data_IF_663114923631
#
_entry.id   IF_663114923631
#
_cell.length_a   1.000
_cell.length_b   1.000
_cell.length_c   1.000
_cell.angle_alpha   90.00
_cell.angle_beta   90.00
_cell.angle_gamma   90.00
#
_symmetry.space_group_name_H-M   'P 1'
#
loop_
_entity.id
_entity.type
_entity.pdbx_description
1 polymer ?
#
# COMPACT_ATOMS: atom_id res chain seq x y z
N UNK A 1 24.98 2.18 -35.81
CA UNK A 1 24.69 3.68 -36.56
C UNK A 1 23.88 3.27 -37.80
N UNK A 2 22.16 3.31 -37.08
CA UNK A 2 21.34 4.06 -38.12
C UNK A 2 20.36 4.77 -37.26
N UNK A 3 20.19 5.91 -38.42
CA UNK A 3 19.09 6.93 -38.27
C UNK A 3 17.89 6.86 -38.54
N UNK A 4 17.49 7.15 -36.50
CA UNK A 4 15.66 7.03 -36.83
C UNK A 4 15.34 8.29 -37.66
N UNK A 5 14.38 8.32 -38.44
CA UNK A 5 13.82 9.14 -39.11
C UNK A 5 12.67 10.07 -38.14
N UNK A 6 12.44 11.61 -38.47
CA UNK A 6 11.88 12.56 -37.39
C UNK A 6 10.87 13.08 -38.01
N UNK A 7 9.71 12.05 -38.71
CA UNK A 7 8.63 12.65 -39.31
C UNK A 7 7.43 11.87 -38.76
N UNK A 8 6.97 10.98 -37.77
CA UNK A 8 5.88 10.19 -37.04
C UNK A 8 5.48 11.57 -36.14
N UNK A 9 6.06 12.38 -35.36
CA UNK A 9 5.79 13.11 -34.29
C UNK A 9 4.64 14.08 -34.46
N UNK A 10 3.39 14.25 -35.49
CA UNK A 10 3.21 15.22 -35.68
C UNK A 10 0.93 14.96 -35.54
N UNK A 11 0.53 13.29 -35.28
CA UNK A 11 -0.78 13.45 -35.45
C UNK A 11 -1.10 12.62 -33.83
N UNK A 12 -0.27 12.98 -32.86
CA UNK A 12 -1.47 12.44 -31.68
C UNK A 12 -1.25 13.75 -30.57
N UNK A 13 -1.51 14.85 -31.24
CA UNK A 13 -2.66 16.32 -30.79
C UNK A 13 -3.92 16.28 -30.49
N UNK A 14 -4.72 14.80 -30.43
CA UNK A 14 -6.08 14.83 -30.46
C UNK A 14 -6.96 14.65 -29.57
N UNK A 15 -6.21 13.68 -28.69
CA UNK A 15 -6.78 13.16 -27.71
C UNK A 15 -6.56 13.75 -25.90
N UNK A 16 -6.77 14.94 -25.60
CA UNK A 16 -6.96 15.30 -24.34
C UNK A 16 -8.36 16.25 -24.18
N UNK A 17 -9.01 15.76 -23.52
CA UNK A 17 -10.50 16.37 -23.08
C UNK A 17 -10.08 17.70 -21.70
N UNK A 18 -9.45 18.82 -22.23
CA UNK A 18 -8.90 19.92 -21.33
C UNK A 18 -9.46 21.20 -22.02
N UNK A 19 -10.38 21.81 -21.90
CA UNK A 19 -10.15 23.56 -22.57
C UNK A 19 -11.01 24.17 -21.44
N UNK A 20 -10.30 24.93 -20.71
CA UNK A 20 -10.94 25.66 -19.72
C UNK A 20 -12.03 27.18 -20.95
N UNK A 21 -13.14 27.11 -20.61
CA UNK A 21 -13.73 28.42 -21.19
C UNK A 21 -13.24 29.42 -20.71
N UNK A 22 -12.78 30.56 -21.47
CA UNK A 22 -13.05 32.13 -21.28
C UNK A 22 -13.83 32.31 -21.99
N UNK A 23 -14.67 33.57 -21.12
CA UNK A 23 -15.49 34.73 -21.33
C UNK A 23 -15.31 36.11 -20.42
N UNK A 24 -14.83 36.98 -21.05
CA UNK A 24 -14.26 37.83 -19.91
C UNK A 24 -15.34 39.19 -20.04
N UNK A 25 -14.81 40.11 -18.95
CA UNK A 25 -15.34 41.64 -19.16
C UNK A 25 -15.48 42.30 -17.91
N UNK A 26 -14.48 43.58 -17.52
CA UNK A 26 -14.58 44.38 -17.11
C UNK A 26 -14.09 44.74 -16.24
N UNK A 27 -13.68 46.01 -15.28
CA UNK A 27 -12.79 45.84 -14.32
C UNK A 27 -13.51 46.65 -13.20
N UNK A 28 -12.68 46.36 -11.91
CA UNK A 28 -13.36 47.07 -10.40
C UNK A 28 -11.93 47.06 -9.15
N UNK A 29 -11.40 47.91 -8.89
CA UNK A 29 -10.64 48.11 -7.99
C UNK A 29 -11.00 47.43 -6.46
N UNK A 30 -10.27 47.08 -6.23
CA UNK A 30 -10.20 46.82 -3.99
C UNK A 30 -9.02 45.32 -3.90
N UNK A 31 -8.10 46.28 -3.62
CA UNK A 31 -7.30 45.80 -2.46
C UNK A 31 -7.63 45.30 -1.40
N UNK A 32 -8.21 43.78 -1.12
CA UNK A 32 -8.22 42.96 0.38
C UNK A 32 -7.06 42.11 0.31
N UNK A 33 -6.11 42.08 1.20
CA UNK A 33 -5.21 41.12 1.78
C UNK A 33 -6.34 40.24 2.08
N UNK A 34 -6.30 39.11 1.22
CA UNK A 34 -6.67 37.90 1.41
C UNK A 34 -5.51 36.60 2.00
N UNK A 35 -5.54 37.16 3.69
CA UNK A 35 -4.31 36.17 4.48
C UNK A 35 -5.10 34.31 3.97
N UNK A 36 -3.79 33.80 3.26
CA UNK A 36 -3.65 32.49 2.58
C UNK A 36 -3.58 31.93 3.76
N UNK A 37 -4.61 31.51 4.70
CA UNK A 37 -5.17 30.59 5.73
C UNK A 37 -4.78 28.91 5.23
N UNK A 38 -3.56 28.59 5.40
CA UNK A 38 -3.30 27.08 5.03
C UNK A 38 -4.50 26.50 5.94
N UNK A 39 -5.34 25.61 4.86
CA UNK A 39 -5.82 24.31 5.52
C UNK A 39 -4.68 23.57 6.11
N UNK A 40 -5.20 23.46 7.19
CA UNK A 40 -4.17 21.97 7.97
C UNK A 40 -5.35 21.15 7.66
N UNK A 41 -4.80 20.07 6.57
CA UNK A 41 -5.48 19.09 6.60
C UNK A 41 -5.01 18.05 8.28
N UNK A 42 -6.43 16.80 8.28
CA UNK A 42 -6.13 15.92 9.41
C UNK A 42 -5.01 15.61 9.42
N UNK A 43 -4.45 14.94 10.39
CA UNK A 43 -3.04 14.62 10.24
C UNK A 43 -3.44 12.65 10.48
N UNK A 44 -3.21 12.07 9.57
CA UNK A 44 -2.98 10.02 9.75
C UNK A 44 -2.45 9.66 10.76
N UNK A 45 -2.41 8.80 10.66
CA UNK A 45 -1.33 7.44 11.99
C UNK A 45 0.05 7.56 12.15
N UNK A 46 0.95 8.23 11.19
CA UNK A 46 1.87 8.09 10.25
C UNK A 46 2.75 9.23 10.83
N UNK A 47 1.65 10.35 11.28
CA UNK A 47 2.15 11.49 11.98
C UNK A 47 3.27 12.07 12.51
N UNK A 48 3.68 10.83 13.19
CA UNK A 48 4.63 10.31 14.51
C UNK A 48 5.81 10.11 14.27
N UNK A 49 6.36 10.11 13.33
CA UNK A 49 7.70 9.67 13.12
C UNK A 49 8.76 11.22 12.34
N UNK A 50 9.24 11.68 13.19
CA UNK A 50 10.17 12.81 13.35
C UNK A 50 11.46 12.51 11.94
N UNK A 51 11.24 12.60 11.02
CA UNK A 51 12.19 12.73 9.77
C UNK A 51 13.98 12.47 10.51
N UNK A 52 14.23 13.45 11.35
CA UNK A 52 15.30 13.61 12.00
C UNK A 52 15.70 12.71 12.97
N UNK A 53 14.81 11.78 13.74
CA UNK A 53 14.74 10.61 14.53
C UNK A 53 15.63 9.66 14.40
N UNK A 54 15.12 9.45 12.62
CA UNK A 54 15.68 7.92 12.04
C UNK A 54 17.23 7.83 11.50
N UNK A 55 17.62 9.18 11.47
CA UNK A 55 19.07 9.45 11.17
C UNK A 55 19.82 8.69 12.49
N UNK A 56 20.01 8.52 13.22
CA UNK A 56 21.08 8.10 14.33
C UNK A 56 20.65 6.66 14.53
N UNK A 57 21.56 5.54 14.76
CA UNK A 57 22.94 5.48 14.18
C UNK A 57 24.03 4.36 13.75
N UNK A 58 25.28 4.82 13.58
CA UNK A 58 26.27 3.07 13.39
C UNK A 58 26.72 3.66 11.63
N UNK A 59 27.99 3.29 11.52
CA UNK A 59 29.73 2.98 11.14
C UNK A 59 28.67 2.30 9.70
N UNK A 60 27.88 1.46 9.72
CA UNK A 60 27.59 0.41 8.77
C UNK A 60 26.65 0.62 8.20
N UNK A 61 25.76 1.61 8.32
CA UNK A 61 24.81 2.40 7.78
C UNK A 61 25.57 3.36 6.59
N UNK A 62 27.10 3.65 6.37
CA UNK A 62 27.15 4.27 5.41
C UNK A 62 27.41 3.29 4.09
N UNK A 63 27.46 2.15 4.14
CA UNK A 63 27.56 1.05 2.85
C UNK A 63 26.13 1.05 1.94
N UNK A 64 25.01 1.10 3.47
CA UNK A 64 23.81 0.93 3.10
C UNK A 64 22.99 1.93 2.52
N UNK A 65 24.05 2.84 2.77
CA UNK A 65 23.44 4.52 2.07
C UNK A 65 24.30 4.63 0.64
N UNK A 66 25.65 4.50 0.78
CA UNK A 66 26.08 4.31 -0.86
C UNK A 66 25.43 3.21 -1.49
N UNK A 67 24.91 2.24 -1.31
CA UNK A 67 23.46 1.53 -2.20
C UNK A 67 22.58 2.03 -2.71
N UNK A 68 22.04 2.63 -1.36
CA UNK A 68 20.94 3.87 -1.14
C UNK A 68 20.80 4.97 -2.72
N UNK A 69 22.23 5.56 -2.25
CA UNK A 69 22.80 6.56 -3.12
C UNK A 69 22.97 5.96 -5.18
N UNK A 70 23.29 4.63 -4.82
CA UNK A 70 23.71 4.25 -6.17
C UNK A 70 22.38 4.23 -6.64
N UNK A 71 21.10 3.75 -6.08
CA UNK A 71 19.62 3.71 -6.21
C UNK A 71 19.12 4.59 -6.67
N UNK A 72 19.81 5.87 -6.08
CA UNK A 72 19.26 7.20 -6.46
C UNK A 72 20.02 7.77 -7.87
N UNK A 73 20.87 7.05 -8.27
CA UNK A 73 21.68 7.64 -9.36
C UNK A 73 21.24 6.83 -10.16
N UNK A 74 20.38 5.97 -10.48
CA UNK A 74 20.00 5.44 -11.71
C UNK A 74 18.95 6.17 -12.62
N UNK A 75 18.45 7.60 -11.67
CA UNK A 75 17.28 8.22 -12.58
C UNK A 75 15.76 8.26 -11.76
N UNK A 76 15.81 9.32 -11.34
CA UNK A 76 13.91 9.87 -10.40
C UNK A 76 13.51 8.54 -9.53
N UNK A 77 13.71 8.98 -8.75
CA UNK A 77 13.59 7.69 -7.44
C UNK A 77 11.94 7.97 -7.24
N UNK A 78 10.80 7.34 -7.31
CA UNK A 78 9.49 7.76 -6.58
C UNK A 78 9.40 8.28 -5.36
N UNK A 79 8.32 9.18 -5.05
CA UNK A 79 8.64 9.11 -3.30
C UNK A 79 7.19 7.95 -2.59
N UNK A 80 7.25 6.96 -3.30
CA UNK A 80 6.58 5.76 -2.62
C UNK A 80 8.23 5.21 -2.34
N UNK A 81 9.20 4.92 -3.01
CA UNK A 81 10.67 4.36 -2.52
C UNK A 81 11.24 4.91 -1.58
N UNK A 82 11.06 6.62 -1.99
CA UNK A 82 12.10 7.73 -0.50
C UNK A 82 11.31 7.10 0.51
N UNK A 83 9.97 7.71 0.58
CA UNK A 83 9.56 6.73 2.15
C UNK A 83 9.80 5.00 2.90
N UNK A 84 10.08 4.38 1.62
CA UNK A 84 10.48 2.76 2.08
C UNK A 84 11.74 2.87 3.05
N UNK A 85 12.86 4.23 2.21
CA UNK A 85 13.94 4.55 2.09
C UNK A 85 14.26 4.48 3.27
N UNK A 86 13.37 4.73 4.62
CA UNK A 86 13.57 4.94 6.11
C UNK A 86 13.64 3.75 6.72
N UNK A 87 13.65 2.74 6.24
CA UNK A 87 13.51 1.41 6.61
C UNK A 87 14.79 0.35 5.40
N UNK A 88 15.57 1.13 5.48
CA UNK A 88 16.55 -0.03 4.30
C UNK A 88 16.45 -1.57 4.43
N UNK A 89 16.62 -2.42 5.51
CA UNK A 89 16.53 -4.08 5.40
C UNK A 89 15.00 -3.90 4.84
N UNK A 90 14.46 -3.18 4.81
CA UNK A 90 12.61 -3.26 4.36
C UNK A 90 12.53 -3.26 3.00
N UNK A 91 13.09 -2.09 3.16
CA UNK A 91 13.30 -1.83 1.18
C UNK A 91 14.08 -2.64 -0.09
N UNK A 92 15.07 -2.98 0.56
CA UNK A 92 16.01 -4.25 -0.21
C UNK A 92 14.93 -4.99 -0.61
N UNK A 93 14.58 -5.67 0.29
CA UNK A 93 13.69 -7.02 0.64
C UNK A 93 12.08 -6.57 -0.55
N UNK A 94 11.72 -5.74 -0.18
CA UNK A 94 10.55 -4.87 -1.08
C UNK A 94 10.83 -5.07 -2.95
N UNK A 95 12.13 -4.14 -2.99
CA UNK A 95 12.66 -3.89 -4.19
C UNK A 95 12.94 -5.04 -5.17
N UNK A 96 13.17 -6.11 -4.45
CA UNK A 96 13.42 -7.41 -5.15
C UNK A 96 12.35 -7.87 -5.49
N UNK A 97 11.26 -7.82 -4.96
CA UNK A 97 9.63 -8.08 -5.20
C UNK A 97 9.28 -7.58 -6.37
N UNK A 98 9.10 -6.24 -6.33
CA UNK A 98 8.64 -4.80 -6.98
C UNK A 98 9.21 -5.32 -8.29
N UNK A 99 10.82 -5.23 -8.43
CA UNK A 99 11.49 -5.53 -9.78
C UNK A 99 11.29 -6.69 -10.38
N UNK A 100 11.12 -8.21 -9.35
CA UNK A 100 10.92 -9.38 -10.05
C UNK A 100 9.38 -8.79 -10.99
N UNK A 101 8.12 -8.30 -10.26
CA UNK A 101 7.09 -8.72 -10.33
C UNK A 101 6.69 -7.84 -11.51
N UNK A 102 7.50 -6.61 -11.60
CA UNK A 102 7.40 -5.55 -13.19
C UNK A 102 8.03 -5.25 -14.11
N UNK A 103 9.65 -5.76 -13.91
CA UNK A 103 10.54 -5.29 -14.77
C UNK A 103 11.48 -6.44 -14.97
N UNK A 104 11.54 -7.75 -14.90
CA UNK A 104 11.92 -8.76 -14.85
C UNK A 104 11.12 -9.99 -15.80
N UNK A 105 11.46 -10.84 -16.79
CA UNK A 105 10.81 -11.92 -17.14
C UNK A 105 10.13 -12.68 -16.05
N UNK A 106 8.91 -13.35 -16.99
CA UNK A 106 8.14 -13.92 -16.56
C UNK A 106 6.71 -14.83 -17.41
N UNK A 107 6.17 -15.48 -16.52
CA UNK A 107 4.78 -16.36 -17.17
C UNK A 107 3.82 -15.18 -17.42
N UNK A 108 3.37 -13.99 -17.42
CA UNK A 108 3.13 -12.70 -17.82
C UNK A 108 3.69 -11.76 -18.59
N UNK A 109 3.16 -11.25 -19.88
CA UNK A 109 4.17 -10.04 -20.63
C UNK A 109 3.95 -8.50 -19.52
N UNK A 110 5.00 -8.17 -19.85
CA UNK A 110 5.17 -6.66 -18.93
C UNK A 110 3.47 -5.95 -18.96
N UNK A 111 2.68 -5.36 -20.04
CA UNK A 111 1.91 -4.62 -20.47
C UNK A 111 0.86 -5.42 -19.75
N UNK A 112 0.31 -6.99 -19.82
CA UNK A 112 -0.40 -7.36 -18.70
C UNK A 112 -0.53 -7.77 -17.28
N UNK A 113 1.00 -6.87 -17.28
CA UNK A 113 1.44 -7.44 -15.56
C UNK A 113 1.19 -5.74 -14.80
N UNK A 114 1.36 -4.84 -15.65
CA UNK A 114 1.17 -3.21 -15.49
C UNK A 114 -0.61 -2.89 -15.54
N UNK A 115 -1.28 -4.16 -16.23
CA UNK A 115 -2.37 -4.07 -16.29
C UNK A 115 -3.43 -4.49 -14.93
N UNK A 116 -2.98 -5.32 -14.70
CA UNK A 116 -3.00 -6.23 -13.43
C UNK A 116 -3.08 -5.43 -12.46
N UNK A 117 -1.87 -4.58 -12.00
CA UNK A 117 -1.68 -3.88 -11.38
C UNK A 117 -2.24 -2.48 -11.27
N UNK A 118 -2.84 -1.95 -12.00
CA UNK A 118 -4.19 -1.08 -12.52
C UNK A 118 -5.22 -1.56 -11.64
N UNK A 119 -5.67 -2.87 -12.20
CA UNK A 119 -6.96 -3.26 -11.66
C UNK A 119 -6.65 -3.31 -10.14
N UNK A 120 -6.12 -3.92 -9.84
CA UNK A 120 -5.63 -4.17 -8.40
C UNK A 120 -5.62 -2.42 -7.63
N UNK A 121 -5.07 -1.79 -8.20
CA UNK A 121 -5.03 -0.39 -7.43
C UNK A 121 -6.31 0.50 -7.53
N UNK A 122 -7.02 0.31 -8.77
CA UNK A 122 -8.55 0.56 -8.75
C UNK A 122 -9.82 0.31 -7.61
N UNK A 123 -8.92 -1.11 -7.19
CA UNK A 123 -9.82 -1.29 -5.81
C UNK A 123 -10.67 -0.54 -4.63
N UNK A 124 -9.09 0.19 -4.43
CA UNK A 124 -9.25 1.39 -3.27
C UNK A 124 -8.88 2.68 -4.09
N UNK A 125 -9.21 3.03 -4.98
CA UNK A 125 -9.22 4.00 -6.04
C UNK A 125 -7.92 4.65 -5.70
N UNK A 126 -6.89 4.01 -5.56
CA UNK A 126 -5.34 4.58 -5.47
C UNK A 126 -4.61 5.21 -6.97
N UNK A 127 -5.12 6.46 -7.01
CA UNK A 127 -4.83 7.51 -7.95
C UNK A 127 -3.39 7.23 -8.28
N UNK A 128 -2.42 7.50 -7.10
CA UNK A 128 -0.98 6.86 -7.52
C UNK A 128 -0.42 5.97 -7.93
N UNK A 129 -1.12 4.57 -7.38
CA UNK A 129 -0.27 3.86 -8.17
C UNK A 129 -1.55 3.38 -9.94
N UNK A 130 -2.35 3.90 -9.88
CA UNK A 130 -3.03 3.73 -11.13
C UNK A 130 -2.34 4.60 -12.41
N UNK A 131 -2.04 5.72 -11.64
CA UNK A 131 -1.58 6.46 -12.58
C UNK A 131 0.09 5.97 -13.20
N UNK A 132 0.97 5.77 -12.43
CA UNK A 132 2.02 5.07 -11.96
C UNK A 132 2.12 3.84 -13.51
N UNK A 133 1.23 2.44 -13.27
CA UNK A 133 0.99 1.73 -13.81
C UNK A 133 0.56 1.90 -15.40
N UNK A 134 -0.36 2.78 -15.14
CA UNK A 134 -0.94 3.16 -16.70
C UNK A 134 0.31 3.92 -17.58
N UNK A 135 1.04 5.27 -17.15
CA UNK A 135 1.89 5.11 -17.55
C UNK A 135 3.07 3.92 -17.83
N UNK A 136 3.42 3.22 -17.28
CA UNK A 136 4.36 1.90 -17.57
C UNK A 136 3.56 1.08 -18.24
N UNK A 137 2.06 1.02 -18.09
CA UNK A 137 1.55 0.37 -19.03
C UNK A 137 1.86 0.55 -20.24
N UNK A 138 1.81 1.52 -21.01
CA UNK A 138 1.81 2.57 -22.37
C UNK A 138 3.24 2.33 -22.59
N UNK A 139 4.39 2.73 -22.02
CA UNK A 139 6.01 2.60 -22.06
C UNK A 139 6.25 1.27 -22.73
N UNK A 140 5.32 0.42 -21.86
CA UNK A 140 5.83 -1.28 -22.28
C UNK A 140 4.75 -1.89 -23.63
N UNK A 141 4.32 -0.85 -23.95
CA UNK A 141 3.63 -0.98 -25.46
C UNK A 141 2.35 -1.99 -25.34
N UNK A 142 1.70 -1.75 -24.41
CA UNK A 142 0.12 -1.89 -24.04
C UNK A 142 -0.75 -1.33 -24.89
N UNK A 143 -1.64 -1.46 -25.24
CA UNK A 143 -2.92 -1.68 -25.91
C UNK A 143 -3.87 0.06 -25.27
N UNK A 144 -3.30 1.26 -25.55
CA UNK A 144 -4.02 2.10 -25.19
C UNK A 144 -5.61 1.89 -25.20
N UNK A 145 -6.28 1.18 -25.60
CA UNK A 145 -7.95 0.66 -25.52
C UNK A 145 -8.26 0.61 -24.34
N UNK A 146 -7.00 -0.40 -23.61
CA UNK A 146 -7.49 -1.05 -22.54
C UNK A 146 -7.29 -0.09 -21.41
N UNK A 147 -7.29 1.31 -21.47
CA UNK A 147 -7.19 2.38 -20.62
C UNK A 147 -8.82 3.12 -20.69
N UNK A 148 -9.04 3.01 -21.71
CA UNK A 148 -10.76 3.21 -21.63
C UNK A 148 -11.74 2.44 -20.65
N UNK A 149 -10.72 1.48 -20.39
CA UNK A 149 -11.61 0.56 -19.12
C UNK A 149 -11.80 -0.68 -19.58
N UNK A 150 -12.07 -1.50 -18.79
CA UNK A 150 -12.23 -3.44 -18.34
C UNK A 150 -12.82 -3.36 -19.49
N UNK A 151 -13.75 -3.21 -20.04
CA UNK A 151 -14.52 -3.90 -20.79
C UNK A 151 -13.95 -3.87 -22.20
N UNK A 152 -12.62 -3.07 -22.53
CA UNK A 152 -11.63 -3.18 -23.52
C UNK A 152 -10.94 -4.27 -23.26
N UNK A 153 -10.19 -4.61 -22.12
CA UNK A 153 -9.53 -5.76 -22.05
C UNK A 153 -9.79 -6.92 -22.15
N UNK A 154 -8.82 -8.13 -22.51
CA UNK A 154 -9.08 -9.73 -23.34
C UNK A 154 -9.80 -9.73 -21.85
N UNK A 155 -10.77 -11.03 -22.35
CA UNK A 155 -11.46 -12.25 -21.93
C UNK A 155 -10.83 -12.21 -20.71
N UNK A 156 -9.55 -12.72 -20.53
CA UNK A 156 -8.41 -13.56 -20.27
C UNK A 156 -7.83 -12.67 -18.72
N UNK A 157 -8.19 -11.40 -18.97
CA UNK A 157 -7.72 -10.47 -17.49
C UNK A 157 -9.12 -10.01 -17.15
N UNK A 158 -10.12 -9.80 -17.74
CA UNK A 158 -11.75 -9.36 -17.05
C UNK A 158 -11.92 -10.91 -16.44
N UNK A 159 -11.89 -11.71 -16.17
CA UNK A 159 -12.31 -12.97 -15.86
C UNK A 159 -11.62 -13.03 -14.51
N UNK A 160 -10.45 -12.16 -14.11
CA UNK A 160 -9.71 -12.07 -12.75
C UNK A 160 -10.32 -11.07 -12.22
N UNK A 161 -11.37 -10.26 -12.30
CA UNK A 161 -12.12 -9.21 -11.27
C UNK A 161 -12.85 -9.68 -10.15
N UNK A 162 -13.46 -10.75 -10.72
CA UNK A 162 -13.84 -11.34 -9.00
C UNK A 162 -12.55 -11.65 -8.24
N UNK A 163 -11.97 -12.37 -8.14
CA UNK A 163 -10.93 -12.64 -7.21
C UNK A 163 -10.19 -11.62 -6.77
N UNK A 164 -9.75 -10.62 -7.59
CA UNK A 164 -9.04 -9.50 -7.42
C UNK A 164 -9.97 -8.56 -6.72
N UNK A 165 -11.55 -8.31 -6.68
CA UNK A 165 -12.19 -7.47 -5.67
C UNK A 165 -12.28 -8.29 -4.17
N UNK A 166 -12.42 -9.76 -4.20
CA UNK A 166 -12.17 -10.82 -3.08
C UNK A 166 -10.92 -10.42 -2.53
N UNK A 167 -9.99 -10.67 -3.03
CA UNK A 167 -8.37 -10.36 -2.65
C UNK A 167 -8.30 -9.04 -1.51
N UNK A 168 -9.08 -7.64 -2.47
CA UNK A 168 -8.88 -6.44 -1.77
C UNK A 168 -9.89 -6.35 -0.71
N UNK A 169 -10.55 -7.31 -0.95
CA UNK A 169 -11.75 -6.60 0.26
C UNK A 169 -12.22 -7.63 1.79
N UNK A 170 -12.24 -9.33 1.13
CA UNK A 170 -12.93 -10.60 2.22
C UNK A 170 -12.36 -11.08 1.73
N UNK A 171 -10.99 -11.55 1.81
CA UNK A 171 -10.18 -13.22 1.18
C UNK A 171 -10.44 -14.62 1.47
N UNK A 172 -11.40 -14.42 2.50
CA UNK A 172 -11.84 -15.22 3.72
C UNK A 172 -13.17 -15.89 2.14
N UNK A 173 -13.63 -15.39 1.55
CA UNK A 173 -14.51 -15.90 0.77
C UNK A 173 -14.34 -16.41 -0.52
N UNK A 174 -13.05 -16.23 -0.80
CA UNK A 174 -12.43 -17.30 -2.18
C UNK A 174 -12.55 -18.87 -1.86
N UNK A 175 -12.78 -18.66 -3.00
CA UNK A 175 -13.32 -20.66 -2.88
C UNK A 175 -12.90 -21.40 -3.92
N UNK A 176 -12.67 -23.09 -4.31
CA UNK A 176 -12.04 -23.35 -5.49
C UNK A 176 -12.94 -22.95 -6.42
N UNK A 177 -13.98 -23.00 -6.81
CA UNK A 177 -14.79 -22.60 -7.38
C UNK A 177 -13.99 -21.42 -8.58
N UNK A 178 -13.87 -20.75 -7.72
CA UNK A 178 -13.30 -19.01 -8.40
C UNK A 178 -11.96 -19.58 -8.43
N UNK A 179 -11.11 -20.64 -8.52
CA UNK A 179 -9.63 -21.21 -9.12
C UNK A 179 -10.27 -21.91 -10.27
N UNK A 180 -10.88 -22.85 -10.24
CA UNK A 180 -11.56 -23.78 -11.29
C UNK A 180 -11.99 -22.87 -12.69
N UNK A 181 -12.60 -21.42 -12.08
CA UNK A 181 -13.44 -20.84 -13.43
C UNK A 181 -12.17 -20.34 -14.01
N UNK A 182 -11.29 -19.78 -13.36
CA UNK A 182 -9.55 -19.27 -13.88
C UNK A 182 -8.83 -20.66 -14.54
N UNK A 183 -8.99 -21.54 -14.15
CA UNK A 183 -7.89 -22.28 -14.65
C UNK A 183 -8.94 -23.72 -15.77
N UNK A 184 -10.05 -22.94 -16.32
CA UNK A 184 -11.60 -23.74 -17.04
C UNK A 184 -10.70 -23.57 -18.83
N UNK A 185 -10.03 -24.75 -19.23
CA UNK A 185 -9.54 -25.00 -20.26
C UNK A 185 -10.78 -24.50 -20.94
N UNK A 186 -10.13 -23.42 -21.82
CA UNK A 186 -10.19 -22.77 -23.00
C UNK A 186 -9.38 -21.43 -23.84
N UNK A 187 -10.29 -20.43 -24.71
CA UNK A 187 -9.30 -19.92 -25.68
C UNK A 187 -8.53 -18.83 -24.52
N UNK A 188 -8.48 -18.46 -23.50
CA UNK A 188 -8.52 -17.83 -22.48
C UNK A 188 -8.21 -18.04 -21.02
N UNK A 189 -7.62 -19.51 -20.87
CA UNK A 189 -7.29 -19.95 -19.75
C UNK A 189 -5.96 -19.45 -19.10
N UNK A 190 -6.37 -19.32 -17.82
CA UNK A 190 -4.87 -19.25 -16.93
C UNK A 190 -4.49 -20.31 -16.68
N UNK A 191 -2.84 -20.44 -16.99
CA UNK A 191 -2.11 -21.51 -16.22
C UNK A 191 -1.88 -21.59 -14.72
N UNK A 192 -1.66 -22.14 -13.86
CA UNK A 192 -1.49 -21.68 -12.45
C UNK A 192 -0.06 -20.91 -12.31
N UNK A 193 0.94 -21.42 -13.17
CA UNK A 193 1.94 -20.50 -13.36
C UNK A 193 1.71 -18.49 -13.28
N UNK A 194 0.90 -18.91 -14.17
CA UNK A 194 0.45 -17.17 -14.52
C UNK A 194 -0.83 -16.46 -13.53
N UNK A 195 -1.48 -17.45 -12.92
CA UNK A 195 -2.26 -17.38 -11.98
C UNK A 195 -1.41 -16.83 -10.77
N UNK A 196 -0.84 -17.19 -10.27
CA UNK A 196 0.20 -17.21 -9.20
C UNK A 196 0.64 -15.88 -9.04
N UNK A 197 1.50 -15.64 -10.00
CA UNK A 197 2.07 -14.34 -10.25
C UNK A 197 0.97 -13.58 -10.57
N UNK A 198 -0.02 -13.44 -11.25
CA UNK A 198 -1.27 -12.51 -10.97
C UNK A 198 -1.83 -12.25 -9.81
N UNK A 199 -2.03 -13.62 -8.60
CA UNK A 199 -2.11 -13.12 -7.48
C UNK A 199 -1.58 -12.61 -6.60
N UNK A 200 -0.20 -12.64 -7.09
CA UNK A 200 0.81 -12.20 -6.42
C UNK A 200 1.31 -10.62 -6.98
N UNK A 201 0.95 -10.14 -7.85
CA UNK A 201 0.87 -8.52 -8.22
C UNK A 201 -0.77 -8.30 -7.53
N UNK A 202 -1.99 -8.62 -7.66
CA UNK A 202 -2.63 -8.39 -6.73
C UNK A 202 -2.90 -7.51 -5.34
N UNK A 203 -1.95 -8.72 -5.08
CA UNK A 203 -2.02 -8.53 -2.98
C UNK A 203 -1.13 -7.58 -3.23
N UNK A 204 0.24 -7.65 -4.01
CA UNK A 204 1.40 -6.97 -3.55
C UNK A 204 0.93 -4.71 -4.11
N UNK A 205 -0.03 -4.86 -5.10
CA UNK A 205 -0.63 -3.45 -5.32
C UNK A 205 -1.56 -3.16 -4.35
N UNK A 206 -2.33 -4.01 -3.75
CA UNK A 206 -3.27 -3.76 -2.52
C UNK A 206 -2.74 -3.38 -1.34
N UNK A 207 -1.50 -3.81 -1.04
CA UNK A 207 -0.76 -4.04 -0.25
C UNK A 207 0.02 -2.39 -0.21
N UNK A 208 0.32 -2.41 -1.47
CA UNK A 208 1.06 -0.96 -1.72
C UNK A 208 -0.12 0.30 -1.31
N UNK A 209 -1.53 -0.27 -1.80
CA UNK A 209 -2.31 0.67 -2.05
C UNK A 209 -2.91 1.44 -0.60
N UNK A 210 -3.24 0.69 0.29
CA UNK A 210 -2.85 0.85 1.79
C UNK A 210 -1.55 1.72 2.64
N UNK A 211 -0.35 1.31 1.79
CA UNK A 211 1.03 1.75 2.26
C UNK A 211 0.84 3.40 1.85
N UNK A 212 0.72 3.60 0.43
CA UNK A 212 0.44 4.70 -0.18
C UNK A 212 -0.50 5.92 0.71
N UNK A 213 -1.37 5.58 0.93
CA UNK A 213 -2.54 6.10 2.09
C UNK A 213 -2.03 6.18 3.49
N UNK A 214 -1.78 5.06 3.95
CA UNK A 214 -1.39 5.20 5.56
C UNK A 214 -0.41 5.94 5.57
N UNK A 215 0.82 6.17 4.34
CA UNK A 215 1.92 7.30 4.64
C UNK A 215 1.87 8.60 4.12
N UNK A 216 0.44 8.52 3.53
CA UNK A 216 0.37 10.15 2.78
C UNK A 216 0.91 10.69 1.49
N UNK A 217 1.30 9.34 0.82
CA UNK A 217 2.22 9.57 -0.27
C UNK A 217 2.07 10.38 -1.39
N UNK A 218 2.51 11.71 -1.79
CA UNK A 218 1.95 12.58 -2.63
C UNK A 218 2.40 11.51 -4.14
N UNK A 219 1.19 12.08 -5.63
CA UNK A 219 1.85 11.77 -6.39
C UNK A 219 2.69 12.88 -6.96
N UNK A 220 3.38 12.26 -7.92
CA UNK A 220 4.94 13.37 -8.69
C UNK A 220 4.50 14.38 -9.53
N UNK A 221 4.44 14.99 -9.12
CA UNK A 221 4.23 16.90 -9.72
C UNK A 221 4.12 16.82 -11.29
N UNK A 222 4.21 17.25 -12.07
CA UNK A 222 4.18 17.69 -13.40
C UNK A 222 5.06 18.81 -13.28
N UNK A 223 6.13 18.33 -13.91
CA UNK A 223 7.53 19.14 -14.02
C UNK A 223 7.36 19.63 -15.71
N UNK A 224 6.26 19.51 -16.17
CA UNK A 224 5.61 19.80 -17.15
C UNK A 224 5.23 21.65 -17.47
N UNK A 225 5.81 22.72 -17.59
CA UNK A 225 5.52 23.78 -17.07
C UNK A 225 6.13 25.18 -16.56
N UNK A 226 6.28 24.61 -15.45
CA UNK A 226 7.33 26.06 -14.94
C UNK A 226 8.66 25.57 -15.13
N UNK A 227 9.34 27.71 -15.71
CA UNK A 227 10.50 28.09 -15.81
C UNK A 227 11.24 28.80 -14.38
N UNK A 228 10.96 27.89 -13.10
CA UNK A 228 11.41 28.45 -11.75
C UNK A 228 11.93 27.04 -11.24
N UNK A 229 13.21 26.76 -10.70
CA UNK A 229 13.52 25.81 -9.64
C UNK A 229 12.16 25.95 -8.99
N UNK A 230 11.25 25.18 -8.77
CA UNK A 230 10.42 25.04 -7.29
C UNK A 230 11.27 24.03 -6.32
N UNK A 231 10.77 24.35 -5.03
CA UNK A 231 11.80 23.69 -4.39
C UNK A 231 11.15 22.26 -4.28
N UNK A 232 11.63 21.49 -3.92
CA UNK A 232 11.12 19.98 -3.96
C UNK A 232 10.18 19.54 -3.00
N UNK A 233 8.93 19.48 -3.49
CA UNK A 233 7.60 18.96 -2.85
C UNK A 233 7.82 17.78 -1.97
N UNK A 234 7.67 18.03 -0.44
CA UNK A 234 7.48 16.75 0.03
C UNK A 234 6.95 15.55 -0.34
N UNK A 235 7.74 14.66 -0.03
CA UNK A 235 7.35 13.46 -0.76
C UNK A 235 6.24 12.48 -0.33
N UNK A 236 5.47 13.32 0.96
CA UNK A 236 4.31 12.92 1.68
C UNK A 236 3.51 13.95 2.52
N UNK A 237 2.64 14.20 2.10
CA UNK A 237 1.40 15.08 3.59
C UNK A 237 2.19 14.84 4.53
N UNK A 238 2.28 13.52 4.98
CA UNK A 238 2.06 13.38 6.68
C UNK A 238 3.18 13.20 7.34
N UNK A 239 4.14 13.44 6.65
CA UNK A 239 5.78 13.18 6.72
C UNK A 239 6.54 14.46 7.70
N UNK A 240 5.72 15.65 7.08
CA UNK A 240 6.44 16.39 7.78
C UNK A 240 6.57 17.18 8.90
N UNK A 241 8.18 17.76 9.27
CA UNK A 241 8.67 17.75 11.12
C UNK A 241 7.06 18.77 11.45
N UNK A 242 7.32 18.69 12.90
CA UNK A 242 6.13 19.32 13.59
C UNK A 242 6.82 20.67 13.64
N UNK A 243 6.59 22.05 13.05
CA UNK A 243 6.84 23.19 13.57
C UNK A 243 6.55 23.31 14.97
N UNK A 244 7.78 23.87 15.34
CA UNK A 244 8.17 23.63 17.07
C UNK A 244 7.07 25.15 17.48
N UNK A 245 6.03 25.10 18.01
CA UNK A 245 5.39 26.51 18.31
C UNK A 245 5.82 25.86 19.70
N UNK A 246 6.40 26.88 20.58
CA UNK A 246 7.07 26.51 21.89
C UNK A 246 5.93 26.89 22.86
N UNK A 247 4.80 26.78 22.58
CA UNK A 247 3.45 26.50 23.54
C UNK A 247 2.88 26.03 23.73
N UNK A 248 2.63 24.86 23.45
CA UNK A 248 1.47 23.30 23.84
C UNK A 248 2.10 22.49 24.47
N UNK A 249 2.98 22.92 25.49
CA UNK A 249 4.05 21.54 26.38
C UNK A 249 3.03 20.69 27.56
N UNK A 250 1.64 20.81 27.29
CA UNK A 250 0.97 19.79 27.95
C UNK A 250 0.46 18.82 27.51
N UNK A 251 0.60 18.52 26.06
CA UNK A 251 0.17 17.09 25.12
C UNK A 251 1.50 16.51 25.01
N UNK A 252 2.89 17.23 25.00
CA UNK A 252 4.15 16.03 24.99
C UNK A 252 4.56 15.54 26.39
N UNK A 253 3.57 15.70 27.01
CA UNK A 253 3.85 14.87 28.33
C UNK A 253 3.13 14.08 28.78
N UNK A 254 1.54 14.21 28.35
CA UNK A 254 0.95 12.90 28.10
C UNK A 254 1.26 12.45 27.42
N UNK A 255 1.53 12.34 26.14
CA UNK A 255 2.05 11.06 25.39
C UNK A 255 3.14 10.49 25.87
N UNK A 256 4.52 11.28 26.35
CA UNK A 256 5.41 10.62 26.81
C UNK A 256 5.19 9.74 28.22
N UNK A 257 3.86 9.65 28.78
CA UNK A 257 3.59 9.28 30.29
C UNK A 257 2.82 7.74 29.58
N UNK A 258 2.01 8.18 28.53
CA UNK A 258 1.09 7.00 27.32
C UNK A 258 2.56 5.76 26.83
N UNK A 259 3.56 6.26 26.38
CA UNK A 259 4.62 5.68 26.21
C UNK A 259 5.44 4.65 27.72
N UNK A 260 5.14 5.39 28.22
CA UNK A 260 5.96 4.96 29.97
C UNK A 260 4.74 3.11 30.27
N UNK A 261 3.20 3.59 30.24
CA UNK A 261 2.09 3.02 30.60
C UNK A 261 2.41 1.75 29.21
N UNK A 262 2.94 2.16 28.05
CA UNK A 262 2.95 0.61 27.24
C UNK A 262 4.21 -0.05 27.09
N UNK A 263 5.59 0.32 27.49
CA UNK A 263 6.36 0.15 28.03
C UNK A 263 6.60 -0.88 29.42
N UNK A 264 5.66 -0.92 30.29
CA UNK A 264 5.70 -1.47 31.53
C UNK A 264 3.87 -3.00 31.42
N UNK A 265 3.67 -2.27 30.54
CA UNK A 265 1.80 -3.42 30.27
C UNK A 265 2.89 -4.49 28.89
N UNK A 266 4.20 -3.85 28.23
CA UNK A 266 4.96 -5.29 27.55
C UNK A 266 5.73 -6.13 28.22
N UNK A 267 6.47 -4.95 29.32
CA UNK A 267 7.18 -5.65 30.60
C UNK A 267 6.35 -7.11 31.01
N UNK A 268 5.31 -6.53 31.59
CA UNK A 268 4.46 -7.34 32.27
C UNK A 268 4.28 -8.85 31.45
N UNK A 269 3.65 -8.52 30.08
CA UNK A 269 3.51 -9.47 29.27
C UNK A 269 4.46 -10.16 29.26
N UNK A 270 5.36 -9.96 28.63
CA UNK A 270 6.99 -10.54 28.86
C UNK A 270 6.88 -11.72 30.07
N UNK A 271 6.81 -11.36 31.08
CA UNK A 271 6.98 -11.61 32.50
C UNK A 271 6.21 -12.67 32.60
N UNK A 272 4.62 -12.73 32.28
CA UNK A 272 3.70 -13.85 32.06
C UNK A 272 3.93 -14.75 31.44
N UNK A 273 4.52 -14.49 29.88
CA UNK A 273 4.59 -15.64 28.95
C UNK A 273 5.87 -16.08 29.41
N UNK A 274 7.09 -15.85 30.26
CA UNK A 274 8.27 -16.78 30.49
C UNK A 274 7.28 -17.46 32.21
N UNK A 275 6.26 -16.99 33.17
CA UNK A 275 5.76 -18.02 33.62
C UNK A 275 4.70 -19.27 33.52
N UNK A 276 4.07 -18.79 32.20
CA UNK A 276 3.37 -20.11 31.79
C UNK A 276 1.75 -19.52 32.46
N UNK A 277 1.50 -18.76 32.33
CA UNK A 277 0.40 -18.03 33.08
C UNK A 277 -0.47 -17.37 32.37
N UNK A 278 -0.89 -18.37 31.19
CA UNK A 278 -1.75 -18.12 30.16
C UNK A 278 -2.72 -18.13 30.31
N UNK A 279 -4.09 -17.29 29.58
CA UNK A 279 -5.45 -17.39 29.69
C UNK A 279 -6.05 -19.07 29.26
N UNK A 280 -7.25 -19.33 29.43
CA UNK A 280 -7.66 -20.63 29.19
C UNK A 280 -7.94 -20.73 27.65
N UNK A 281 -7.96 -21.92 26.76
CA UNK A 281 -8.74 -21.89 25.24
C UNK A 281 -9.92 -21.55 24.96
N UNK A 282 -10.49 -22.24 25.99
CA UNK A 282 -11.80 -21.03 25.70
C UNK A 282 -12.13 -19.61 26.01
N UNK A 283 -11.22 -18.86 26.95
CA UNK A 283 -11.17 -17.80 26.97
C UNK A 283 -10.59 -16.86 25.89
N UNK A 284 -9.57 -17.41 25.76
CA UNK A 284 -8.72 -17.18 24.02
C UNK A 284 -9.44 -17.21 22.78
N UNK A 285 -10.40 -18.15 22.56
CA UNK A 285 -11.40 -18.27 21.81
C UNK A 285 -12.68 -17.25 22.24
N UNK A 286 -13.00 -16.79 23.20
CA UNK A 286 -14.05 -15.66 23.75
C UNK A 286 -13.15 -14.47 22.98
N UNK A 287 -12.36 -14.16 23.17
CA UNK A 287 -11.32 -13.26 23.21
C UNK A 287 -10.95 -12.77 21.80
N UNK A 288 -10.99 -13.76 21.29
CA UNK A 288 -10.57 -13.35 19.62
C UNK A 288 -12.54 -13.10 18.55
N UNK A 289 -13.18 -13.80 19.33
CA UNK A 289 -14.39 -13.09 18.91
C UNK A 289 -14.41 -11.90 18.68
N UNK A 290 -14.25 -11.84 19.95
CA UNK A 290 -14.73 -9.96 20.85
C UNK A 290 -13.95 -9.28 19.94
N UNK A 291 -12.55 -9.25 19.70
CA UNK A 291 -11.64 -8.53 19.12
C UNK A 291 -12.05 -8.28 17.74
N UNK A 292 -12.36 -9.50 16.97
CA UNK A 292 -13.02 -9.16 15.69
C UNK A 292 -14.04 -8.39 15.81
N UNK A 293 -15.20 -8.79 16.44
CA UNK A 293 -16.49 -7.62 16.56
C UNK A 293 -16.07 -6.46 16.22
N UNK A 294 -15.01 -6.23 17.60
CA UNK A 294 -14.83 -5.27 18.21
C UNK A 294 -14.08 -3.97 17.26
N UNK A 295 -13.13 -4.22 16.74
CA UNK A 295 -12.06 -4.18 15.53
C UNK A 295 -12.21 -2.98 14.69
N UNK A 296 -13.47 -2.17 14.72
CA UNK A 296 -13.90 -1.15 13.73
C UNK A 296 -14.53 -0.20 14.33
N UNK A 297 -14.85 -0.17 15.77
CA UNK A 297 -15.16 1.35 16.40
C UNK A 297 -14.02 2.65 16.10
N UNK A 298 -13.31 2.60 15.15
CA UNK A 298 -12.09 3.36 14.85
C UNK A 298 -13.26 4.00 13.86
N UNK A 299 -14.51 4.78 14.09
CA UNK A 299 -15.03 5.36 13.07
C UNK A 299 -14.07 6.23 12.32
N UNK A 300 -14.18 5.94 10.89
CA UNK A 300 -13.56 7.20 9.79
C UNK A 300 -13.71 8.08 10.67
N UNK A 301 -12.90 9.63 11.00
CA UNK A 301 -13.20 10.52 11.40
C UNK A 301 -13.85 11.07 10.32
N UNK A 302 -14.98 11.87 10.49
CA UNK A 302 -16.27 12.01 9.63
C UNK A 302 -15.55 13.34 8.56
N UNK A 303 -14.43 13.46 9.07
CA UNK A 303 -13.58 14.27 8.32
C UNK A 303 -12.60 13.81 7.19
N UNK A 304 -12.50 12.48 6.93
CA UNK A 304 -12.30 11.92 5.31
C UNK A 304 -13.52 12.29 5.12
N UNK A 305 -13.81 13.54 4.30
CA UNK A 305 -14.19 13.28 3.03
C UNK A 305 -14.01 12.70 2.27
N UNK A 306 -14.70 11.23 1.87
CA UNK A 306 -14.47 10.74 0.72
C UNK A 306 -14.31 11.11 -0.09
N UNK A 307 -13.28 11.04 -0.75
CA UNK A 307 -13.12 11.58 -2.03
C UNK A 307 -14.31 10.73 -2.58
N UNK A 308 -14.85 12.05 -3.16
CA UNK A 308 -16.00 11.28 -4.47
C UNK A 308 -15.08 11.24 -5.86
N UNK A 309 -15.74 9.80 -5.68
CA UNK A 309 -14.75 8.49 -6.71
C UNK A 309 -14.69 9.03 -7.58
N UNK A 310 -13.11 9.28 -7.49
CA UNK A 310 -12.58 10.04 -9.32
C UNK A 310 -13.26 9.19 -10.36
N UNK A 311 -13.83 9.69 -11.25
CA UNK A 311 -15.33 8.89 -11.95
C UNK A 311 -14.29 8.09 -13.07
N UNK A 312 -12.89 7.81 -13.47
CA UNK A 312 -11.58 7.66 -14.42
C UNK A 312 -11.29 6.34 -13.88
N UNK A 313 -11.08 5.73 -12.78
CA UNK A 313 -10.79 4.59 -11.81
C UNK A 313 -11.77 3.78 -12.07
N UNK A 314 -13.21 4.01 -12.06
CA UNK A 314 -13.89 3.03 -12.02
C UNK A 314 -14.31 2.05 -12.89
N UNK A 315 -13.79 2.60 -14.25
CA UNK A 315 -13.72 1.81 -15.34
C UNK A 315 -13.02 0.56 -15.14
N UNK A 316 -12.20 0.30 -14.47
CA UNK A 316 -11.41 -0.85 -14.24
C UNK A 316 -11.64 -2.01 -13.07
N UNK A 317 -12.81 -1.76 -12.91
CA UNK A 317 -13.52 -2.41 -11.52
C UNK A 317 -14.95 -2.92 -11.81
N UNK A 318 -15.38 -4.13 -11.26
CA UNK A 318 -16.61 -4.89 -11.05
C UNK A 318 -16.90 -4.35 -9.90
N UNK A 319 -17.91 -3.97 -9.22
CA UNK A 319 -19.15 -4.09 -8.02
C UNK A 319 -17.95 -3.04 -6.87
N UNK A 320 -17.91 -1.37 -7.56
CA UNK A 320 -17.11 -0.40 -7.34
C UNK A 320 -17.54 -0.21 -5.71
N UNK A 321 -18.37 -0.59 -5.52
CA UNK A 321 -18.95 -0.82 -3.71
C UNK A 321 -18.94 -1.73 -2.71
N UNK A 322 -18.20 -2.38 -3.54
CA UNK A 322 -17.67 -3.58 -3.04
C UNK A 322 -16.83 -3.37 -1.89
N UNK A 323 -17.00 -3.46 -0.45
CA UNK A 323 -15.58 -3.19 0.35
C UNK A 323 -15.59 -4.15 1.17
N UNK A 324 -14.54 -3.68 2.54
CA UNK A 324 -14.69 -4.71 3.52
C UNK A 324 -15.85 -4.41 4.55
N UNK A 325 -16.51 -5.34 4.65
CA UNK A 325 -18.21 -5.08 5.20
C UNK A 325 -17.44 -4.78 6.47
N UNK A 326 -18.30 -3.62 7.38
CA UNK A 326 -18.07 -3.02 8.75
C UNK A 326 -19.33 -3.91 9.61
N UNK A 327 -18.43 -5.14 10.57
CA UNK A 327 -19.13 -6.08 10.98
C UNK A 327 -20.08 -5.56 12.25
N UNK A 328 -19.85 -4.02 13.09
CA UNK A 328 -20.28 -3.55 13.72
C UNK A 328 -22.46 -3.14 13.23
N UNK A 329 -22.02 -3.31 12.10
CA UNK A 329 -23.96 -3.08 11.81
C UNK A 329 -24.45 -4.36 12.44
N UNK A 330 -26.03 -4.35 13.24
CA UNK A 330 -26.73 -5.15 13.65
C UNK A 330 -26.93 -5.90 12.34
N UNK A 331 -26.64 -7.02 12.52
CA UNK A 331 -26.92 -8.17 11.90
C UNK A 331 -25.85 -8.34 10.74
N UNK A 332 -25.20 -7.76 10.51
CA UNK A 332 -23.84 -7.74 10.00
C UNK A 332 -22.48 -9.17 10.60
N UNK A 333 -23.02 -10.55 9.34
CA UNK A 333 -22.20 -11.55 10.10
C UNK A 333 -20.50 -11.67 9.86
N UNK A 334 -20.26 -11.55 10.89
CA UNK A 334 -18.62 -11.30 11.18
C UNK A 334 -17.78 -12.64 10.19
N UNK A 335 -16.38 -11.92 9.69
CA UNK A 335 -15.56 -13.11 9.22
C UNK A 335 -15.46 -14.21 9.65
N UNK A 336 -15.64 -15.39 8.96
CA UNK A 336 -15.62 -16.66 9.48
C UNK A 336 -14.47 -16.78 9.73
N UNK A 337 -14.55 -17.40 11.48
CA UNK A 337 -13.13 -17.83 12.18
C UNK A 337 -12.00 -19.02 11.51
N UNK A 338 -11.14 -18.52 11.11
CA UNK A 338 -10.20 -19.46 10.29
C UNK A 338 -9.40 -19.58 11.35
N UNK A 339 -8.93 -21.17 11.65
CA UNK A 339 -7.88 -21.53 12.73
C UNK A 339 -6.55 -21.21 11.67
N UNK A 340 -5.55 -20.66 12.15
CA UNK A 340 -4.05 -20.48 11.43
C UNK A 340 -3.38 -22.04 10.97
N UNK A 341 -3.26 -22.42 12.15
CA UNK A 341 -2.67 -23.68 11.70
C UNK A 341 -3.13 -25.13 10.74
N UNK A 342 -4.23 -24.45 10.17
CA UNK A 342 -4.77 -25.53 8.95
C UNK A 342 -4.06 -24.93 7.67
N UNK A 343 -4.03 -23.64 7.41
CA UNK A 343 -3.28 -23.44 6.82
C UNK A 343 -2.16 -22.24 6.98
N UNK A 344 -1.09 -22.40 7.04
CA UNK A 344 0.16 -21.66 7.65
C UNK A 344 0.46 -21.33 6.54
N UNK A 345 1.60 -19.74 5.87
CA UNK A 345 2.74 -19.45 5.27
C UNK A 345 3.80 -21.05 5.33
N UNK A 346 4.35 -20.83 6.30
CA UNK A 346 5.44 -22.17 6.44
C UNK A 346 5.33 -23.37 6.32
N UNK A 347 4.09 -24.13 6.35
CA UNK A 347 4.24 -25.05 6.29
C UNK A 347 3.53 -25.67 4.88
N UNK A 348 2.74 -24.56 4.47
CA UNK A 348 1.67 -24.55 3.03
C UNK A 348 1.86 -23.51 1.96
N UNK A 349 1.80 -22.69 2.86
CA UNK A 349 1.48 -21.42 1.86
C UNK A 349 3.56 -21.37 0.47
N UNK A 350 4.31 -21.09 1.44
CA UNK A 350 5.35 -21.14 1.04
C UNK A 350 5.80 -21.77 -0.01
N UNK A 351 5.32 -23.46 0.25
CA UNK A 351 5.91 -24.51 -0.26
C UNK A 351 4.93 -24.76 -1.86
N UNK A 352 3.58 -24.02 -1.64
CA UNK A 352 2.73 -23.90 -2.67
C UNK A 352 3.02 -23.11 -4.18
N UNK A 353 3.51 -21.66 -3.28
CA UNK A 353 4.01 -21.04 -4.57
C UNK A 353 5.43 -20.92 -4.85
N UNK A 354 6.47 -21.67 -4.07
CA UNK A 354 8.38 -22.07 -4.67
C UNK A 354 8.07 -23.12 -5.46
N UNK A 355 6.68 -23.94 -5.96
CA UNK A 355 6.83 -24.55 -6.65
C UNK A 355 6.34 -24.59 -8.05
N UNK A 356 5.01 -23.55 -7.64
CA UNK A 356 4.37 -22.27 -9.00
C UNK A 356 5.12 -21.22 -9.73
N UNK A 357 5.90 -20.72 -8.57
CA UNK A 357 6.45 -19.78 -9.18
C UNK A 357 7.56 -19.44 -7.94
N UNK A 358 8.41 -19.99 -7.98
CA UNK A 358 10.08 -20.18 -7.62
C UNK A 358 10.42 -18.86 -7.25
N UNK A 359 10.87 -18.13 -7.99
CA UNK A 359 11.54 -16.32 -8.09
C UNK A 359 10.72 -15.58 -6.62
N UNK A 360 9.59 -15.62 -7.14
CA UNK A 360 8.97 -15.18 -6.18
C UNK A 360 8.60 -15.77 -4.78
N UNK A 361 8.43 -16.98 -4.72
CA UNK A 361 8.17 -17.89 -3.54
C UNK A 361 9.01 -16.90 -2.30
N UNK A 362 10.52 -17.48 -2.66
CA UNK A 362 11.76 -16.82 -1.88
C UNK A 362 11.66 -15.97 -1.50
N UNK A 363 11.24 -14.65 -2.39
CA UNK A 363 11.28 -13.59 -1.96
C UNK A 363 10.42 -12.45 -1.64
N UNK A 364 8.83 -13.50 -1.57
CA UNK A 364 7.82 -13.40 -0.62
C UNK A 364 8.27 -13.72 1.16
N UNK A 365 8.78 -15.01 1.26
CA UNK A 365 8.93 -15.32 2.55
C UNK A 365 10.52 -14.07 2.66
N UNK A 366 11.17 -13.69 2.45
CA UNK A 366 11.85 -12.96 2.84
C UNK A 366 11.58 -11.04 2.93
N UNK A 367 10.60 -11.18 2.26
CA UNK A 367 9.79 -10.13 2.51
C UNK A 367 8.96 -9.85 3.78
N UNK A 368 8.23 -11.33 4.11
CA UNK A 368 7.77 -10.87 5.33
C UNK A 368 8.28 -11.27 6.81
N UNK A 369 9.18 -12.17 6.09
CA UNK A 369 10.28 -12.10 7.57
C UNK A 369 11.05 -11.10 7.99
N UNK A 370 11.37 -10.24 6.65
CA UNK A 370 11.77 -8.95 6.85
C UNK A 370 11.11 -7.85 7.73
N UNK A 371 10.19 -7.86 7.93
CA UNK A 371 8.82 -6.72 8.56
C UNK A 371 8.64 -7.72 9.45
N UNK A 372 8.51 -8.65 9.54
CA UNK A 372 7.95 -8.86 10.58
C UNK A 372 8.85 -9.08 11.59
N UNK A 373 10.49 -9.17 11.41
CA UNK A 373 11.46 -8.98 12.66
C UNK A 373 12.26 -7.85 12.40
N UNK A 374 11.72 -6.93 11.87
CA UNK A 374 12.02 -5.34 11.57
C UNK A 374 12.15 -4.97 13.04
N UNK A 375 13.55 -4.57 13.83
CA UNK A 375 13.25 -3.40 14.66
C UNK A 375 14.57 -3.03 15.26
N UNK A 376 14.60 -2.08 15.25
CA UNK A 376 15.58 -0.70 16.25
C UNK A 376 15.89 -0.97 17.64
N UNK A 377 15.52 -1.76 17.92
CA UNK A 377 14.97 -1.97 19.69
C UNK A 377 14.73 -0.35 20.15
N UNK A 378 13.67 -0.10 19.91
CA UNK A 378 13.36 1.27 19.80
C UNK A 378 11.59 1.33 19.83
N UNK A 379 11.29 2.53 21.08
CA UNK A 379 9.45 2.99 21.42
C UNK A 379 10.04 4.54 21.43
N UNK A 380 9.37 5.08 20.62
CA UNK A 380 9.46 6.50 20.36
C UNK A 380 11.19 7.24 20.91
N UNK A 381 11.35 7.62 21.66
CA UNK A 381 12.34 8.61 22.20
C UNK A 381 13.50 7.67 22.89
N UNK A 382 12.88 5.99 23.51
CA UNK A 382 13.40 5.06 24.33
C UNK A 382 14.15 4.26 23.20
N UNK A 383 15.47 3.81 24.11
CA UNK A 383 16.39 2.96 22.90
C UNK A 383 16.69 1.75 24.46
N UNK A 384 16.91 0.11 23.21
CA UNK A 384 17.25 -0.88 24.05
C UNK A 384 15.63 -1.93 24.30
N UNK A 385 14.91 -1.27 23.73
CA UNK A 385 13.35 -1.86 24.44
C UNK A 385 13.26 -2.93 22.88
N UNK A 386 12.76 -4.10 23.74
CA UNK A 386 12.30 -5.33 23.06
C UNK A 386 10.73 -5.02 22.23
N UNK A 387 10.63 -4.93 21.45
CA UNK A 387 9.14 -4.39 20.66
C UNK A 387 8.45 -6.07 20.23
N UNK A 388 8.83 -6.83 20.14
CA UNK A 388 8.60 -8.18 19.82
C UNK A 388 7.14 -8.62 20.09
N UNK A 389 6.61 -8.01 21.27
CA UNK A 389 5.14 -8.21 22.05
C UNK A 389 4.23 -7.43 20.82
N UNK A 390 4.31 -6.36 21.09
CA UNK A 390 3.85 -5.02 20.24
C UNK A 390 3.72 -5.03 18.85
N UNK A 391 5.00 -5.64 18.11
CA UNK A 391 4.80 -6.19 16.42
C UNK A 391 3.72 -7.21 16.64
N UNK A 392 4.09 -8.29 17.51
CA UNK A 392 3.14 -9.62 17.11
C UNK A 392 1.65 -8.98 17.27
N UNK A 393 1.27 -8.10 18.02
CA UNK A 393 0.02 -7.79 18.66
C UNK A 393 -0.25 -6.95 17.41
N UNK A 394 0.27 -6.09 16.64
CA UNK A 394 -0.15 -5.31 15.35
C UNK A 394 -0.30 -6.49 14.46
N UNK A 395 0.38 -7.42 14.11
CA UNK A 395 0.05 -8.38 13.00
C UNK A 395 -0.67 -9.41 12.92
N UNK A 396 -1.12 -10.09 14.47
CA UNK A 396 -2.51 -11.00 14.88
C UNK A 396 -3.14 -10.17 14.50
N UNK A 397 -3.65 -8.54 15.27
CA UNK A 397 -4.90 -7.89 15.23
C UNK A 397 -5.28 -8.04 13.81
N UNK A 398 -4.22 -7.23 12.58
CA UNK A 398 -4.57 -7.70 11.59
C UNK A 398 -5.12 -8.53 10.20
N UNK A 399 -4.35 -9.59 11.47
CA UNK A 399 -4.77 -10.84 10.95
C UNK A 399 -6.54 -11.10 11.61
N UNK A 400 -6.53 -11.26 12.17
CA UNK A 400 -7.96 -10.97 13.32
C UNK A 400 -9.05 -10.23 12.64
N UNK A 401 -8.65 -9.41 11.84
CA UNK A 401 -9.59 -8.46 10.85
C UNK A 401 -10.30 -8.95 9.83
N UNK A 402 -9.08 -9.94 9.44
CA UNK A 402 -9.46 -10.72 8.62
C UNK A 402 -9.80 -12.57 8.63
N UNK A 403 -10.03 -12.85 10.16
CA UNK A 403 -11.03 -14.01 10.35
C UNK A 403 -9.53 -14.90 11.15
N UNK A 404 -8.43 -14.55 10.98
CA UNK A 404 -7.46 -15.50 10.70
C UNK A 404 -6.74 -15.22 13.03
N UNK A 405 -7.50 -16.77 13.15
CA UNK A 405 -7.00 -17.17 14.74
C UNK A 405 -5.85 -17.71 15.22
#
# INVERSE_FOLDING_TARGET
MIVADSECRAELKGYLPFAPGGGGGGPGAGEEQRESRARRGPRGPSAFIPVEEVLREGPESLEQHLRLEALMSSGRVDNLAVVMGLHPDYLTCFWRLHYLLLHTDGPLASSWRHYIAIMAAARHQCSYLVGSHMAEFLQTGGDPEWLLGLHRAPEKLRKLSEINKLLAHRPWLITKEHIQALLKTGEHSWSLAELIQALVLLTHCHSLASFVFGCGILPEGDSEGSPAPQAPSPPSEQSSPPSRDPLNSSGGFEAARDVEALMERMRQLQESLLRDEGASQEEMESRFELEKSESLLVTPSADILEPSPHPDMLCFVEDPTFGYEDFTRRGAEAPPTFRAQDYTWEDHGYSLIQRLYPEGGQLLDEKFQAAYSLTYNTIAMHSGVDTSVLRRAIWNYIHCVFGIR
#
